data_IF_858581787075
#
_entry.id   IF_858581787075
#
_cell.length_a   1.000
_cell.length_b   1.000
_cell.length_c   1.000
_cell.angle_alpha   90.00
_cell.angle_beta   90.00
_cell.angle_gamma   90.00
#
_symmetry.space_group_name_H-M   'P 1'
#
loop_
_entity.id
_entity.type
_entity.pdbx_description
1 polymer ?
#
# COMPACT_ATOMS: atom_id res chain seq x y z
N UNK A 1 -9.17 13.10 -18.24
CA UNK A 1 -9.47 11.76 -17.73
C UNK A 1 -8.96 10.41 -18.96
N UNK A 2 -8.38 10.80 -20.10
CA UNK A 2 -7.56 9.88 -21.00
C UNK A 2 -6.46 9.54 -20.70
N UNK A 3 -5.55 10.70 -20.49
CA UNK A 3 -4.72 9.97 -20.48
C UNK A 3 -3.95 9.33 -19.59
N UNK A 4 -4.33 9.22 -18.28
CA UNK A 4 -4.42 8.30 -17.41
C UNK A 4 -4.38 6.25 -17.57
N UNK A 5 -5.30 6.39 -18.62
CA UNK A 5 -5.71 5.18 -19.25
C UNK A 5 -4.37 4.43 -19.98
N UNK A 6 -3.70 5.15 -21.00
CA UNK A 6 -3.18 4.73 -21.15
C UNK A 6 -1.55 4.18 -20.15
N UNK A 7 -0.95 4.43 -19.59
CA UNK A 7 -0.16 4.24 -18.40
C UNK A 7 -0.28 2.72 -18.43
N UNK A 8 -1.73 1.90 -17.79
CA UNK A 8 -1.98 0.93 -17.48
C UNK A 8 -2.41 -0.08 -18.47
N UNK A 9 -2.59 0.35 -19.49
CA UNK A 9 -2.85 -0.45 -20.83
C UNK A 9 -1.70 -1.86 -20.70
N UNK A 10 -0.70 -1.84 -20.90
CA UNK A 10 0.60 -3.13 -20.41
C UNK A 10 0.11 -3.69 -19.86
N UNK A 11 -0.73 -3.82 -18.14
CA UNK A 11 -0.87 -4.52 -17.38
C UNK A 11 -2.26 -4.74 -16.81
N UNK A 12 -3.51 -4.06 -17.68
CA UNK A 12 -4.59 -4.13 -17.72
C UNK A 12 -5.10 -5.15 -17.41
N UNK A 13 -5.10 -6.51 -18.00
CA UNK A 13 -5.22 -7.74 -17.53
C UNK A 13 -5.25 -8.10 -15.92
N UNK A 14 -3.66 -7.95 -15.80
CA UNK A 14 -3.14 -8.14 -14.16
C UNK A 14 -4.06 -7.63 -13.27
N UNK A 15 -4.39 -6.51 -13.76
CA UNK A 15 -5.60 -5.41 -12.34
C UNK A 15 -6.36 -5.83 -12.71
N UNK A 16 -7.53 -6.36 -13.59
CA UNK A 16 -8.53 -6.72 -13.83
C UNK A 16 -8.21 -8.46 -12.64
N UNK A 17 -7.46 -8.70 -12.73
CA UNK A 17 -7.55 -10.24 -11.80
C UNK A 17 -7.33 -10.03 -10.59
N UNK A 18 -6.38 -8.94 -10.15
CA UNK A 18 -6.02 -8.34 -9.01
C UNK A 18 -7.44 -8.18 -8.10
N UNK A 19 -8.55 -7.84 -8.34
CA UNK A 19 -9.54 -6.80 -7.87
C UNK A 19 -10.10 -8.41 -7.27
N UNK A 20 -10.49 -9.43 -8.32
CA UNK A 20 -11.17 -11.10 -7.98
C UNK A 20 -9.87 -11.59 -6.82
N UNK A 21 -8.93 -11.96 -6.99
CA UNK A 21 -8.07 -12.42 -5.92
C UNK A 21 -8.00 -11.61 -4.32
N UNK A 22 -7.96 -10.21 -4.67
CA UNK A 22 -7.94 -9.82 -3.20
C UNK A 22 -9.20 -9.67 -2.44
N UNK A 23 -10.61 -10.30 -3.37
CA UNK A 23 -11.54 -10.77 -2.45
C UNK A 23 -11.12 -12.25 -1.91
N UNK A 24 -10.78 -13.18 -2.65
CA UNK A 24 -10.46 -14.38 -2.26
C UNK A 24 -8.97 -14.14 -0.90
N UNK A 25 -8.15 -13.47 -1.16
CA UNK A 25 -7.15 -13.44 -0.07
C UNK A 25 -7.73 -12.82 1.00
N UNK A 26 -8.77 -12.19 1.41
CA UNK A 26 -9.03 -11.94 2.80
C UNK A 26 -10.76 -12.28 3.55
N UNK A 27 -10.72 -13.46 2.59
CA UNK A 27 -11.90 -14.44 2.91
C UNK A 27 -11.19 -15.35 4.70
N UNK A 28 -12.58 -14.38 5.43
CA UNK A 28 -12.06 -15.09 6.95
C UNK A 28 -13.02 -16.06 7.43
N UNK A 29 -13.03 -16.65 8.55
CA UNK A 29 -14.16 -17.62 8.81
C UNK A 29 -15.21 -16.60 10.01
N UNK A 30 -15.21 -16.15 10.37
CA UNK A 30 -15.76 -15.10 11.23
C UNK A 30 -16.43 -13.95 9.81
N UNK A 31 -17.84 -14.25 9.88
CA UNK A 31 -18.70 -12.97 8.85
C UNK A 31 -18.34 -11.63 9.08
N UNK A 32 -18.47 -11.55 10.47
CA UNK A 32 -18.43 -9.89 10.69
C UNK A 32 -17.13 -9.33 10.10
N UNK A 33 -15.69 -9.90 10.40
CA UNK A 33 -14.65 -10.22 10.43
C UNK A 33 -14.43 -9.90 8.80
N UNK A 34 -15.00 -10.87 8.05
CA UNK A 34 -14.65 -10.65 6.74
C UNK A 34 -15.86 -10.18 5.52
N UNK A 35 -16.79 -9.78 6.17
CA UNK A 35 -17.50 -8.45 5.75
C UNK A 35 -17.33 -6.87 5.90
N UNK A 36 -16.53 -6.62 7.22
CA UNK A 36 -15.63 -5.65 7.49
C UNK A 36 -14.75 -5.48 6.54
N UNK A 37 -13.76 -6.60 6.70
CA UNK A 37 -12.34 -6.51 5.28
C UNK A 37 -12.85 -6.17 4.06
N UNK A 38 -14.27 -6.58 3.42
CA UNK A 38 -14.30 -6.77 2.13
C UNK A 38 -15.11 -5.01 1.90
N UNK A 39 -15.68 -4.55 3.21
CA UNK A 39 -16.37 -3.14 2.59
C UNK A 39 -15.48 -2.18 2.15
N UNK A 40 -14.15 -1.76 2.51
CA UNK A 40 -13.09 -1.08 2.24
C UNK A 40 -12.82 -1.35 0.61
N UNK A 41 -12.52 -2.64 0.19
CA UNK A 41 -12.55 -3.38 -1.15
C UNK A 41 -13.59 -3.15 -2.61
N UNK A 42 -14.57 -3.22 -1.58
CA UNK A 42 -16.16 -3.32 -2.16
C UNK A 42 -16.07 -1.54 -3.02
N UNK A 43 -15.48 -0.79 -1.84
CA UNK A 43 -15.52 0.98 -2.62
C UNK A 43 -14.21 1.45 -3.33
N UNK A 44 -13.52 0.38 -3.95
CA UNK A 44 -13.02 0.56 -4.97
C UNK A 44 -11.64 1.36 -5.07
N UNK A 45 -10.38 2.03 -5.95
CA UNK A 45 -9.87 2.42 -5.72
C UNK A 45 -9.10 2.89 -6.87
N UNK A 46 -8.21 3.49 -7.17
CA UNK A 46 -7.25 4.19 -8.19
C UNK A 46 -6.33 2.56 -8.50
N UNK A 47 -5.82 2.10 -7.87
CA UNK A 47 -5.17 0.63 -7.85
C UNK A 47 -3.59 0.90 -7.95
N UNK A 48 -2.99 2.30 -7.82
CA UNK A 48 -2.07 2.50 -8.22
C UNK A 48 -0.91 2.52 -7.28
N UNK A 49 -0.92 1.88 -6.24
CA UNK A 49 0.16 1.01 -5.78
C UNK A 49 0.66 -0.17 -6.33
N UNK A 50 -0.65 -1.14 -6.45
CA UNK A 50 -0.59 -2.61 -7.07
C UNK A 50 -0.01 -2.47 -8.64
N UNK A 51 -0.48 -1.17 -9.40
CA UNK A 51 -0.29 -0.83 -10.63
C UNK A 51 1.57 -0.37 -10.74
N UNK A 52 2.15 -0.15 -10.14
CA UNK A 52 3.46 0.69 -10.04
C UNK A 52 4.24 -0.52 -9.81
N UNK A 53 3.81 -1.56 -8.91
CA UNK A 53 4.56 -2.81 -8.49
C UNK A 53 4.68 -3.50 -9.83
N UNK A 54 3.47 -4.34 -10.58
CA UNK A 54 3.18 -4.51 -12.07
C UNK A 54 4.02 -4.14 -13.02
N UNK A 55 4.22 -3.03 -12.72
CA UNK A 55 5.15 -2.00 -14.09
C UNK A 55 6.47 -2.04 -13.83
N UNK A 56 6.85 -1.87 -12.84
CA UNK A 56 8.26 -2.15 -12.53
C UNK A 56 8.61 -4.10 -12.74
N UNK A 57 7.61 -4.44 -12.17
CA UNK A 57 8.21 -6.17 -12.86
C UNK A 57 7.92 -5.95 -14.27
N UNK A 58 7.34 -5.49 -14.99
CA UNK A 58 7.82 -5.76 -16.61
C UNK A 58 8.47 -4.71 -17.10
N UNK A 59 9.10 -3.79 -16.67
CA UNK A 59 10.37 -3.13 -16.44
C UNK A 59 11.45 -3.83 -16.28
N UNK A 60 11.73 -4.73 -15.36
CA UNK A 60 12.66 -5.45 -14.91
C UNK A 60 12.80 -6.84 -15.70
N UNK A 61 11.72 -7.11 -15.80
CA UNK A 61 11.74 -8.72 -16.49
C UNK A 61 12.26 -8.73 -17.83
N UNK A 62 13.54 -9.46 -18.15
CA UNK A 62 13.81 -9.49 -19.37
C UNK A 62 12.69 -10.31 -20.77
N UNK A 63 11.85 -11.39 -20.18
CA UNK A 63 10.43 -11.75 -20.58
C UNK A 63 9.92 -10.82 -20.86
N UNK A 64 9.80 -9.99 -20.29
CA UNK A 64 8.63 -8.82 -20.55
C UNK A 64 7.14 -9.28 -19.76
N UNK A 65 7.38 -10.77 -19.30
CA UNK A 65 6.46 -11.43 -18.54
C UNK A 65 6.03 -11.37 -16.73
N UNK A 66 5.30 -10.93 -16.55
CA UNK A 66 5.32 -10.70 -14.78
C UNK A 66 5.03 -12.42 -14.39
N UNK A 67 5.68 -12.20 -13.28
CA UNK A 67 5.64 -13.75 -12.36
C UNK A 67 4.14 -13.80 -11.44
N UNK A 68 3.93 -14.86 -11.46
CA UNK A 68 2.20 -14.77 -10.44
C UNK A 68 3.02 -14.32 -9.17
N UNK A 69 3.97 -14.84 -8.48
CA UNK A 69 4.86 -13.95 -7.58
C UNK A 69 4.77 -12.65 -7.51
N UNK A 70 5.06 -11.64 -8.61
CA UNK A 70 4.63 -10.51 -8.60
C UNK A 70 3.44 -9.29 -8.28
N UNK A 71 2.55 -10.82 -9.10
CA UNK A 71 1.06 -10.27 -8.83
C UNK A 71 0.82 -10.76 -7.47
N UNK A 72 1.11 -11.19 -6.47
CA UNK A 72 0.86 -11.89 -5.34
C UNK A 72 1.65 -10.13 -4.52
N UNK A 73 3.11 -10.19 -4.87
CA UNK A 73 3.56 -9.02 -4.70
C UNK A 73 2.69 -7.69 -4.65
N UNK A 74 2.03 -7.47 -5.62
CA UNK A 74 1.09 -6.28 -5.98
C UNK A 74 -0.04 -6.38 -5.10
N UNK A 75 -0.80 -7.58 -4.86
CA UNK A 75 -1.53 -8.03 -4.20
C UNK A 75 -1.81 -7.69 -2.68
N UNK A 76 -0.48 -7.93 -2.09
CA UNK A 76 0.13 -8.29 -1.14
C UNK A 76 0.39 -6.69 -0.45
N UNK A 77 0.59 -5.36 -1.36
CA UNK A 77 0.97 -3.83 -1.37
C UNK A 77 -0.88 -3.86 -0.87
N UNK A 78 -1.20 -3.83 -1.53
CA UNK A 78 -2.77 -3.46 -1.74
C UNK A 78 -3.59 -3.62 -0.27
N UNK A 79 -2.92 -5.07 0.32
CA UNK A 79 -3.55 -5.32 1.49
C UNK A 79 -2.98 -4.28 3.12
N UNK A 80 -1.60 -4.83 2.77
CA UNK A 80 -1.01 -3.88 3.79
C UNK A 80 -1.58 -2.04 3.26
N UNK A 81 -1.41 -1.50 2.34
CA UNK A 81 -1.68 -0.34 1.84
C UNK A 81 -3.71 0.03 2.85
N UNK A 82 -4.45 -1.00 2.91
CA UNK A 82 -5.77 -0.83 3.12
C UNK A 82 -5.93 -1.39 4.56
N UNK A 83 -5.11 -2.27 5.01
CA UNK A 83 -4.62 -2.53 6.85
C UNK A 83 -4.31 -1.03 7.44
N UNK A 84 -3.96 -0.31 6.55
CA UNK A 84 -3.03 1.28 7.28
C UNK A 84 -4.26 1.99 7.41
N UNK A 85 -4.92 2.26 6.22
CA UNK A 85 -6.34 3.02 6.15
C UNK A 85 -7.45 3.00 6.82
N UNK A 86 -7.45 1.45 7.44
CA UNK A 86 -8.96 1.01 8.62
C UNK A 86 -8.33 1.41 9.77
N UNK A 87 -6.53 1.12 9.53
CA UNK A 87 -6.36 2.02 10.95
C UNK A 87 -6.45 3.92 11.30
N UNK A 88 -5.41 4.21 10.21
CA UNK A 88 -5.99 5.65 10.25
C UNK A 88 -7.05 6.43 10.53
N UNK A 89 -8.34 5.79 9.67
CA UNK A 89 -9.64 5.89 9.96
C UNK A 89 -9.97 6.20 11.23
N UNK A 90 -9.86 5.00 12.36
CA UNK A 90 -10.22 5.04 13.89
C UNK A 90 -9.15 6.36 14.32
N UNK A 91 -7.60 6.25 14.24
CA UNK A 91 -7.11 7.35 14.84
C UNK A 91 -7.52 8.44 14.37
N UNK A 92 -7.86 9.00 12.91
CA UNK A 92 -8.38 10.39 12.78
C UNK A 92 -9.61 10.54 13.34
N UNK A 93 -10.80 9.33 13.71
CA UNK A 93 -12.14 9.57 12.94
C UNK A 93 -12.82 10.06 12.32
N UNK A 94 -12.11 8.93 11.20
CA UNK A 94 -12.69 9.85 9.86
C UNK A 94 -13.88 8.81 9.78
N UNK A 95 -15.13 9.58 9.39
CA UNK A 95 -16.22 8.97 9.38
C UNK A 95 -16.29 8.18 8.26
N UNK A 96 -16.20 9.12 7.24
CA UNK A 96 -15.98 8.69 5.67
C UNK A 96 -15.03 8.47 5.06
N UNK A 97 -14.87 7.56 4.18
CA UNK A 97 -13.72 7.29 3.07
C UNK A 97 -14.55 6.15 1.92
N UNK A 98 -13.47 7.20 1.10
CA UNK A 98 -14.21 6.84 -0.64
C UNK A 98 -15.96 7.62 -1.02
N UNK A 99 -16.56 7.77 -0.15
CA UNK A 99 -17.46 8.42 -0.18
C UNK A 99 -18.49 7.27 0.52
N UNK A 100 -18.01 6.26 1.01
CA UNK A 100 -19.02 4.92 1.92
C UNK A 100 -18.28 5.72 3.72
N UNK A 101 -19.41 4.78 4.57
CA UNK A 101 -18.73 5.25 5.93
C UNK A 101 -17.09 4.15 6.02
N UNK A 102 -16.65 4.79 7.10
CA UNK A 102 -15.36 3.97 7.11
C UNK A 102 -15.71 2.78 7.96
N UNK A 103 -15.04 1.84 8.06
CA UNK A 103 -14.91 0.64 9.03
C UNK A 103 -15.60 0.54 10.51
N UNK A 104 -14.86 1.14 11.02
CA UNK A 104 -15.37 1.95 12.62
C UNK A 104 -16.83 2.80 12.70
N UNK A 105 -16.76 3.33 11.63
CA UNK A 105 -18.50 3.95 11.72
C UNK A 105 -19.38 3.19 11.07
N UNK A 106 -19.23 2.26 10.75
CA UNK A 106 -20.25 1.24 9.26
C UNK A 106 -20.58 0.01 10.83
N UNK A 107 -18.87 -0.94 11.62
CA UNK A 107 -19.17 -1.81 12.56
C UNK A 107 -19.23 -0.83 13.79
N UNK A 108 -18.05 -0.73 14.35
CA UNK A 108 -17.67 0.00 15.42
C UNK A 108 -15.94 -0.55 15.58
N UNK A 109 -15.52 0.57 16.66
CA UNK A 109 -13.77 0.68 16.28
C UNK A 109 -13.42 -0.32 16.69
N UNK A 110 -13.85 -1.34 17.41
CA UNK A 110 -13.24 -2.69 17.61
C UNK A 110 -13.33 -3.72 17.02
N UNK A 111 -14.07 -3.52 16.14
CA UNK A 111 -14.10 -4.35 14.71
C UNK A 111 -12.73 -3.98 14.07
N UNK A 112 -12.97 -2.30 13.66
CA UNK A 112 -12.06 -1.87 12.52
C UNK A 112 -10.71 -2.15 12.93
N UNK A 113 -10.14 -2.18 14.22
CA UNK A 113 -8.61 -2.48 14.85
C UNK A 113 -8.38 -4.18 14.41
N UNK A 114 -9.05 -4.99 14.63
CA UNK A 114 -9.31 -6.43 14.49
C UNK A 114 -9.52 -6.93 12.79
N UNK A 115 -9.84 -5.61 12.23
CA UNK A 115 -9.88 -6.09 10.38
C UNK A 115 -8.72 -5.43 10.32
N UNK A 116 -7.73 -4.36 10.73
CA UNK A 116 -6.74 -3.92 10.28
C UNK A 116 -5.61 -4.97 10.12
N UNK A 117 -5.52 -5.70 12.08
CA UNK A 117 -4.87 -6.81 12.34
C UNK A 117 -4.80 -7.81 11.76
N UNK A 118 -6.47 -8.42 11.41
CA UNK A 118 -6.26 -9.60 10.63
C UNK A 118 -6.05 -8.98 8.93
N UNK A 119 -5.98 -8.02 8.46
CA UNK A 119 -5.36 -8.20 7.13
C UNK A 119 -3.78 -8.01 6.78
N UNK A 120 -3.27 -7.29 8.12
CA UNK A 120 -2.00 -7.42 8.44
C UNK A 120 -1.23 -8.46 8.61
N UNK A 121 -1.83 -9.37 9.18
CA UNK A 121 -1.70 -11.08 9.57
C UNK A 121 -2.08 -11.69 8.42
N UNK A 122 -2.86 -11.22 7.62
CA UNK A 122 -2.97 -12.41 6.19
C UNK A 122 -2.07 -11.94 4.85
N UNK A 123 -1.67 -10.49 4.94
CA UNK A 123 -0.59 -9.97 4.29
C UNK A 123 0.73 -10.71 4.80
N UNK A 124 1.38 -10.52 5.80
CA UNK A 124 2.32 -11.25 6.29
C UNK A 124 2.47 -12.44 6.33
N UNK A 125 1.53 -13.78 6.33
CA UNK A 125 1.01 -15.00 5.89
C UNK A 125 1.29 -15.00 4.38
N UNK A 126 0.93 -14.53 3.51
CA UNK A 126 1.16 -14.70 1.83
C UNK A 126 3.04 -13.79 1.72
N UNK A 127 2.99 -12.83 2.17
CA UNK A 127 4.21 -12.81 2.07
C UNK A 127 5.27 -13.32 2.30
N UNK A 128 4.90 -14.47 3.44
CA UNK A 128 5.72 -15.97 3.95
C UNK A 128 5.67 -16.66 2.52
N UNK A 129 4.70 -17.04 1.99
CA UNK A 129 4.25 -17.21 0.88
C UNK A 129 4.93 -17.43 -0.38
N UNK A 130 5.88 -16.44 -0.50
CA UNK A 130 6.65 -15.96 -1.68
C UNK A 130 8.09 -16.20 -1.61
N UNK A 131 8.24 -17.10 -0.45
CA UNK A 131 9.53 -17.76 -0.42
C UNK A 131 10.77 -16.84 -1.01
N UNK A 132 11.18 -15.72 -0.60
CA UNK A 132 12.07 -14.74 -0.72
C UNK A 132 12.05 -13.93 0.44
N UNK A 133 12.98 -14.36 1.26
CA UNK A 133 13.48 -13.81 2.86
C UNK A 133 13.45 -12.13 2.89
N UNK A 134 13.96 -11.86 1.59
CA UNK A 134 14.70 -10.46 1.47
C UNK A 134 13.68 -9.79 1.11
N UNK A 135 12.41 -10.12 0.33
CA UNK A 135 11.03 -9.34 0.26
C UNK A 135 10.22 -9.66 1.53
N UNK A 136 10.43 -10.36 2.06
CA UNK A 136 9.70 -10.71 3.13
C UNK A 136 10.28 -9.29 4.75
N UNK A 137 11.53 -9.06 4.63
CA UNK A 137 12.24 -8.54 5.39
C UNK A 137 11.79 -6.67 5.27
N UNK A 138 12.04 -6.53 3.82
CA UNK A 138 12.08 -5.15 3.53
C UNK A 138 10.18 -4.67 3.45
N UNK A 139 9.86 -5.67 2.97
CA UNK A 139 8.24 -5.39 3.50
C UNK A 139 7.48 -5.17 4.68
N UNK A 140 8.11 -6.21 5.70
CA UNK A 140 7.59 -6.35 7.00
C UNK A 140 8.15 -5.15 7.63
N UNK A 141 9.62 -4.16 7.08
CA UNK A 141 10.15 -3.01 7.95
C UNK A 141 9.01 -1.93 7.54
N UNK A 142 8.25 -1.83 6.57
CA UNK A 142 7.19 -1.04 6.13
C UNK A 142 6.00 -0.45 7.56
N UNK A 143 5.68 -2.23 8.03
CA UNK A 143 4.57 -2.11 8.88
C UNK A 143 5.37 -1.27 10.51
N UNK A 144 6.78 -1.24 10.42
CA UNK A 144 7.04 -0.96 11.29
C UNK A 144 6.88 0.72 11.01
N UNK A 145 7.65 0.95 10.10
CA UNK A 145 7.50 2.81 9.76
C UNK A 145 6.18 3.60 9.68
N UNK A 146 5.24 2.48 9.87
CA UNK A 146 3.80 3.30 9.26
C UNK A 146 3.83 3.02 10.96
N UNK A 147 3.70 2.58 11.86
CA UNK A 147 3.71 2.87 13.35
C UNK A 147 4.39 3.88 13.77
N UNK A 148 6.11 3.76 13.86
CA UNK A 148 6.95 5.32 14.04
C UNK A 148 6.25 6.38 13.56
N UNK A 149 6.22 6.55 12.08
CA UNK A 149 5.24 7.50 11.38
C UNK A 149 3.69 8.22 12.12
N UNK A 150 2.84 6.93 12.21
CA UNK A 150 1.57 7.66 13.11
C UNK A 150 1.99 7.97 14.43
N UNK A 151 3.22 7.43 15.31
CA UNK A 151 3.38 8.24 16.64
C UNK A 151 3.73 9.32 16.81
N UNK A 152 4.93 9.60 15.29
CA UNK A 152 5.61 11.39 14.80
C UNK A 152 4.44 11.87 14.70
N UNK A 153 3.50 11.79 13.82
CA UNK A 153 2.57 12.99 13.45
C UNK A 153 1.69 13.04 14.71
N UNK A 154 1.28 12.18 15.34
CA UNK A 154 0.47 12.50 16.97
C UNK A 154 1.59 13.54 17.40
N UNK A 155 2.71 13.51 17.97
CA UNK A 155 3.59 14.20 18.77
C UNK A 155 3.96 15.39 18.11
N UNK A 156 3.80 16.08 16.67
CA UNK A 156 4.80 16.69 15.99
C UNK A 156 3.30 17.75 15.44
N UNK A 157 1.99 17.00 15.85
CA UNK A 157 0.80 18.26 15.16
C UNK A 157 0.57 19.41 15.96
N UNK A 158 0.25 19.86 14.88
CA UNK A 158 0.12 21.54 15.51
C UNK A 158 1.78 22.29 16.04
N UNK A 159 2.58 21.62 15.90
CA UNK A 159 4.12 22.09 16.10
C UNK A 159 4.74 23.22 14.79
N UNK A 160 4.87 24.54 15.29
CA UNK A 160 5.01 25.42 13.82
C UNK A 160 6.34 25.57 13.44
N UNK A 161 7.12 24.27 14.63
CA UNK A 161 8.61 24.50 14.37
C UNK A 161 9.53 23.21 13.65
N UNK A 162 8.20 22.76 13.09
CA UNK A 162 8.69 21.37 12.54
C UNK A 162 9.80 21.85 11.19
N UNK A 163 10.93 21.06 11.28
CA UNK A 163 11.32 21.31 9.84
C UNK A 163 11.14 20.58 8.24
N UNK A 164 11.51 21.16 7.49
CA UNK A 164 11.14 20.41 6.16
C UNK A 164 11.76 18.96 5.60
N UNK A 165 13.32 18.66 6.53
CA UNK A 165 13.47 17.46 6.85
C UNK A 165 12.39 16.29 7.36
N UNK A 166 11.99 16.68 8.92
CA UNK A 166 11.26 16.03 9.42
C UNK A 166 10.04 15.90 8.99
N UNK A 167 9.45 16.81 7.50
CA UNK A 167 8.21 16.62 7.03
C UNK A 167 8.10 16.00 6.18
N UNK A 168 9.77 15.90 5.50
CA UNK A 168 10.07 14.58 4.63
C UNK A 168 10.07 13.55 5.12
N UNK A 169 10.69 13.20 6.13
CA UNK A 169 10.78 11.83 7.04
C UNK A 169 9.41 11.35 6.96
N UNK A 170 8.73 12.30 7.51
CA UNK A 170 7.09 11.68 7.63
C UNK A 170 6.48 11.00 6.99
N UNK A 171 6.72 11.45 5.47
CA UNK A 171 5.97 11.15 4.84
C UNK A 171 6.27 10.46 3.66
N UNK A 172 7.89 9.89 3.88
CA UNK A 172 8.04 8.85 3.82
C UNK A 172 7.99 7.63 4.56
N UNK A 173 7.38 7.46 5.73
CA UNK A 173 7.08 6.36 6.65
C UNK A 173 5.75 6.01 6.35
N UNK A 174 5.21 6.94 6.16
CA UNK A 174 3.44 7.62 5.69
C UNK A 174 3.21 6.70 4.67
N UNK A 175 3.97 7.17 3.83
CA UNK A 175 3.36 7.09 1.97
C UNK A 175 4.43 6.47 1.01
N UNK A 176 5.57 7.07 1.13
CA UNK A 176 6.80 6.54 0.43
C UNK A 176 7.18 4.74 0.64
N UNK A 177 7.29 4.62 1.86
CA UNK A 177 8.00 3.74 2.08
C UNK A 177 7.30 2.48 1.36
N UNK A 178 6.28 1.62 1.37
CA UNK A 178 5.24 0.97 1.01
C UNK A 178 6.22 0.81 -0.58
N UNK A 179 5.47 2.61 -1.26
CA UNK A 179 6.15 2.28 -3.02
C UNK A 179 7.54 1.57 -2.89
N UNK A 180 8.74 2.16 -1.95
CA UNK A 180 9.91 2.29 -2.22
C UNK A 180 9.87 0.58 -2.27
N UNK A 181 9.38 -0.22 -1.18
CA UNK A 181 10.08 -1.21 -0.99
C UNK A 181 9.01 -2.17 -1.54
N UNK A 182 8.09 -2.44 -2.23
CA UNK A 182 7.01 -2.95 -3.06
C UNK A 182 7.81 -2.93 -4.40
N UNK A 183 7.89 -1.57 -4.79
CA UNK A 183 9.63 -1.36 -6.18
C UNK A 183 10.81 -2.37 -6.10
N UNK A 184 11.44 -2.21 -4.98
CA UNK A 184 12.58 -3.04 -4.59
C UNK A 184 12.17 -4.39 -4.72
N UNK A 185 11.16 -5.08 -3.92
CA UNK A 185 10.43 -6.66 -3.72
C UNK A 185 10.49 -6.84 -4.98
N UNK A 186 9.39 -6.57 -5.86
CA UNK A 186 9.61 -6.92 -7.40
C UNK A 186 10.82 -6.85 -8.16
N UNK A 187 11.89 -5.69 -8.24
CA UNK A 187 12.80 -6.17 -8.61
C UNK A 187 13.69 -7.13 -8.07
N UNK A 188 14.06 -7.44 -7.12
CA UNK A 188 14.06 -8.52 -6.25
C UNK A 188 13.65 -9.62 -6.37
N UNK A 189 12.28 -10.06 -6.86
CA UNK A 189 11.65 -10.97 -7.64
C UNK A 189 12.15 -11.30 -9.26
N UNK A 190 12.26 -10.17 -9.97
CA UNK A 190 12.98 -10.69 -11.31
C UNK A 190 14.26 -10.84 -11.15
N UNK A 191 15.17 -10.92 -9.96
CA UNK A 191 16.17 -11.46 -10.08
C UNK A 191 17.33 -10.67 -10.85
N UNK A 192 16.75 -9.27 -10.70
CA UNK A 192 18.24 -8.23 -11.36
C UNK A 192 19.15 -7.79 -10.46
N UNK A 193 20.22 -7.41 -10.65
CA UNK A 193 21.21 -6.85 -10.41
C UNK A 193 20.87 -6.22 -8.71
N UNK A 194 21.75 -5.31 -7.52
CA UNK A 194 21.60 -5.06 -6.71
C UNK A 194 21.44 -3.65 -6.52
N UNK A 195 22.31 -3.12 -7.75
CA UNK A 195 22.18 -1.76 -7.81
C UNK A 195 20.70 -1.30 -8.68
N UNK A 196 20.32 -1.99 -9.81
CA UNK A 196 18.59 -1.64 -10.21
C UNK A 196 17.99 -1.95 -9.29
N UNK A 197 17.64 -2.80 -8.17
CA UNK A 197 16.85 -3.48 -6.97
C UNK A 197 17.11 -1.86 -6.46
N UNK A 198 18.15 -1.15 -6.03
CA UNK A 198 18.53 0.06 -5.50
C UNK A 198 17.90 1.50 -6.47
N UNK A 199 18.20 1.38 -7.51
CA UNK A 199 17.86 2.68 -8.27
C UNK A 199 16.03 2.32 -8.24
N UNK A 200 15.31 1.07 -8.18
CA UNK A 200 14.10 1.35 -8.68
C UNK A 200 13.57 1.35 -7.10
N UNK A 201 14.24 1.16 -6.03
CA UNK A 201 13.95 1.50 -4.68
C UNK A 201 13.64 2.81 -4.64
N UNK A 202 14.64 3.58 -5.51
CA UNK A 202 15.18 5.19 -5.15
C UNK A 202 13.62 6.00 -6.06
N UNK A 203 13.62 5.21 -7.31
CA UNK A 203 12.11 6.04 -8.06
C UNK A 203 11.24 5.74 -7.00
N UNK A 204 10.56 4.59 -6.76
CA UNK A 204 9.51 4.40 -5.51
C UNK A 204 9.24 5.43 -4.25
N UNK A 205 10.59 5.99 -3.92
CA UNK A 205 10.59 6.88 -3.02
C UNK A 205 10.54 8.19 -2.99
N UNK A 206 10.80 8.33 -4.34
CA UNK A 206 10.44 9.66 -4.60
C UNK A 206 8.94 9.79 -5.36
N UNK A 207 9.08 8.86 -6.39
CA UNK A 207 6.93 8.72 -6.52
C UNK A 207 6.99 8.83 -5.33
N UNK A 208 6.74 8.45 -3.93
CA UNK A 208 5.63 8.38 -3.30
C UNK A 208 5.34 9.69 -2.03
N UNK A 209 7.42 10.39 -2.21
CA UNK A 209 6.96 11.48 -1.79
C UNK A 209 6.87 12.75 -2.52
N UNK A 210 6.69 12.63 -3.49
CA UNK A 210 6.22 13.75 -4.85
C UNK A 210 4.35 13.42 -4.53
N UNK A 211 4.36 12.17 -4.72
CA UNK A 211 2.90 12.20 -4.43
C UNK A 211 2.04 12.73 -3.24
N UNK A 212 2.65 12.19 -1.69
CA UNK A 212 2.09 13.36 -0.61
C UNK A 212 1.90 14.60 -0.78
N UNK A 213 3.36 15.03 -1.42
CA UNK A 213 3.80 16.52 -1.26
C UNK A 213 2.40 16.98 -2.49
N UNK A 214 2.42 16.71 -3.45
CA UNK A 214 1.12 17.19 -4.45
C UNK A 214 -0.41 16.84 -3.49
N UNK A 215 -0.49 15.77 -2.79
CA UNK A 215 -1.30 15.48 -2.22
C UNK A 215 -1.40 16.39 -1.00
N UNK A 216 -0.86 17.23 0.13
CA UNK A 216 -1.00 17.66 0.46
C UNK A 216 -1.11 19.81 0.03
N UNK A 217 -0.32 19.69 -0.77
CA UNK A 217 -0.89 20.94 -1.62
C UNK A 217 -2.21 20.88 -2.25
N UNK A 218 -2.61 19.97 -2.69
CA UNK A 218 -4.16 19.84 -3.22
C UNK A 218 -5.06 20.48 -2.39
N UNK A 219 -4.93 19.40 -0.96
CA UNK A 219 -5.81 19.78 -0.04
C UNK A 219 -5.89 21.43 1.15
N UNK A 220 -4.50 21.95 0.52
CA UNK A 220 -4.86 23.77 0.61
C UNK A 220 -5.10 24.43 -0.70
N UNK A 221 -5.00 24.07 -1.54
CA UNK A 221 -5.61 25.13 -2.48
C UNK A 221 -6.54 24.92 -3.55
N UNK A 222 -7.26 23.56 -3.05
CA UNK A 222 -8.47 23.16 -3.54
C UNK A 222 -8.65 22.24 -5.03
#
# INVERSE_FOLDING_TARGET
>A
MHSTMYLFEPIKLDLKALDVNLKAMIEARNPILYTAAEHLFSAGGKRLRPAIVLLVAKATMQSNSILDRHKRLAEITEIIHTASLVHDDVLDDCLIRRGINSVHNAFNTKVAVLTGDFLFAQSSWYLANLKNLEVVKIISKVIIDFAEGEVRQNITRFDPTISVSDYIEKSFYKTASLIAASCKGAAMISGVSPDIQNQVYSYGKHLGLAFQIIDDILDIVG
#
